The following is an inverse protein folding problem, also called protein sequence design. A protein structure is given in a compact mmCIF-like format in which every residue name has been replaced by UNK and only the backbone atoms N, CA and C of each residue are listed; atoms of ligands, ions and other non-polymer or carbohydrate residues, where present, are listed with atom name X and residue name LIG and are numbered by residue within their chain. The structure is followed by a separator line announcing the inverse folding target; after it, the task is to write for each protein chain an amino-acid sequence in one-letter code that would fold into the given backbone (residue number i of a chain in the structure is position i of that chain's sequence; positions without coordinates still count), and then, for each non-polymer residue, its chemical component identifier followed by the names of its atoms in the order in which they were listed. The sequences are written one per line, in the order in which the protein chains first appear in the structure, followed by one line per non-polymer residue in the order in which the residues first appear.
data_IF_192372961359
#
_entry.id   IF_192372961359
#
_cell.length_a   1.000
_cell.length_b   1.000
_cell.length_c   1.000
_cell.angle_alpha   90.00
_cell.angle_beta   90.00
_cell.angle_gamma   90.00
#
_symmetry.space_group_name_H-M   'P 1'
#
loop_
_entity.id
_entity.type
_entity.pdbx_description
1 polymer ?
#
# COMPACT_ATOMS: atom_id res chain seq x y z
N UNK A 1 0.89 -3.85 38.50
CA UNK A 1 2.29 -2.89 37.86
C UNK A 1 2.15 -3.41 36.30
N UNK A 2 1.59 -1.77 35.55
CA UNK A 2 2.09 -2.08 33.95
C UNK A 2 3.52 -1.59 33.75
N UNK A 3 3.76 -2.67 32.98
CA UNK A 3 5.09 -2.50 32.31
C UNK A 3 4.95 -1.08 31.34
N UNK A 4 5.78 -0.25 31.10
CA UNK A 4 5.62 1.21 30.92
C UNK A 4 6.40 1.19 29.37
N UNK A 5 6.72 -0.02 28.84
CA UNK A 5 7.08 -0.63 27.41
C UNK A 5 5.85 -1.25 26.76
N UNK A 6 4.73 -1.99 27.23
CA UNK A 6 3.77 -2.48 27.30
C UNK A 6 3.13 -1.87 26.04
N UNK A 7 3.22 -2.51 24.86
CA UNK A 7 2.95 -1.68 23.68
C UNK A 7 3.29 -0.65 22.80
N UNK A 8 4.59 0.03 23.42
CA UNK A 8 4.92 1.05 22.65
C UNK A 8 5.52 0.89 21.62
N UNK A 9 5.21 -0.37 20.68
CA UNK A 9 5.95 -0.63 19.33
C UNK A 9 4.35 -1.26 18.64
N UNK A 10 3.27 -1.08 19.23
CA UNK A 10 1.82 -1.05 18.27
C UNK A 10 1.67 -0.32 17.40
N UNK A 11 1.17 -0.64 16.23
CA UNK A 11 0.70 0.12 15.41
C UNK A 11 -0.61 1.00 15.59
N UNK A 12 -0.45 2.33 15.92
CA UNK A 12 -1.69 3.02 15.80
C UNK A 12 -2.40 2.84 14.58
N UNK A 13 -3.83 2.33 14.73
CA UNK A 13 -5.32 1.64 13.84
C UNK A 13 -5.54 3.63 13.83
N UNK A 14 -5.84 4.02 12.40
CA UNK A 14 -6.14 5.34 12.12
C UNK A 14 -7.54 5.47 10.98
N UNK A 15 -8.90 5.69 11.33
CA UNK A 15 -9.95 5.81 10.64
C UNK A 15 -10.06 6.43 9.51
N UNK A 16 -9.60 5.94 8.49
CA UNK A 16 -9.66 6.38 6.94
C UNK A 16 -9.86 8.27 7.14
N UNK A 17 -11.11 8.54 7.15
CA UNK A 17 -11.69 10.13 7.62
C UNK A 17 -10.38 10.65 8.69
N UNK A 18 -9.91 10.11 9.50
CA UNK A 18 -8.96 11.36 10.52
C UNK A 18 -7.41 11.39 9.86
N UNK A 19 -7.25 10.77 8.28
CA UNK A 19 -6.13 11.79 7.54
C UNK A 19 -6.68 12.13 6.51
N UNK A 20 -6.05 13.14 5.56
CA UNK A 20 -6.55 13.61 4.21
C UNK A 20 -5.19 14.06 4.05
N UNK A 21 -4.73 13.34 2.59
CA UNK A 21 -3.58 13.42 1.43
C UNK A 21 -3.91 14.77 0.68
N UNK A 22 -2.88 15.56 1.02
CA UNK A 22 -1.99 17.03 0.21
C UNK A 22 -1.17 17.10 -0.26
N UNK A 23 -1.13 17.23 -2.02
CA UNK A 23 -0.03 17.67 -2.83
C UNK A 23 0.56 19.20 -2.79
N UNK A 24 1.84 19.69 -1.92
CA UNK A 24 1.69 20.94 -2.17
C UNK A 24 2.46 21.06 -3.89
N UNK A 25 2.10 22.72 -3.62
CA UNK A 25 2.93 23.30 -5.04
C UNK A 25 3.96 22.81 -5.23
N UNK A 26 5.14 22.21 -4.55
CA UNK A 26 6.40 22.13 -4.86
C UNK A 26 7.03 20.32 -4.81
N UNK A 27 5.64 19.93 -5.07
CA UNK A 27 5.25 17.96 -5.67
C UNK A 27 5.50 17.21 -4.70
N UNK A 28 5.58 17.92 -2.88
CA UNK A 28 5.73 17.00 -1.93
C UNK A 28 4.07 16.52 -1.42
N UNK A 29 4.18 15.64 -0.84
CA UNK A 29 2.90 15.13 -0.46
C UNK A 29 2.87 14.91 0.91
N UNK A 30 1.86 15.72 1.54
CA UNK A 30 1.95 15.68 3.45
C UNK A 30 0.43 15.13 3.75
N UNK A 31 0.73 14.29 4.85
CA UNK A 31 -0.53 13.41 5.03
C UNK A 31 -0.82 14.35 6.66
N UNK A 32 -2.05 15.07 6.83
CA UNK A 32 -2.83 15.62 7.46
C UNK A 32 -3.61 14.80 8.98
N UNK A 33 -2.87 13.99 10.12
CA UNK A 33 -3.37 13.27 10.05
C UNK A 33 -3.71 13.91 12.02
N UNK A 34 -5.54 13.56 12.10
CA UNK A 34 -5.74 14.15 13.43
C UNK A 34 -5.53 12.16 14.36
N UNK A 35 -4.89 12.58 15.69
CA UNK A 35 -4.66 11.85 16.33
C UNK A 35 -4.91 11.73 17.87
N UNK A 36 -5.45 13.27 17.78
CA UNK A 36 -6.05 14.05 19.22
C UNK A 36 -7.60 13.63 19.55
N UNK A 37 -7.85 13.41 20.80
CA UNK A 37 -9.29 13.46 21.32
C UNK A 37 -9.61 14.86 21.03
N UNK A 38 -10.48 15.29 20.82
CA UNK A 38 -11.55 16.58 20.97
C UNK A 38 -11.07 17.97 22.54
N UNK A 39 -11.11 16.50 23.22
CA UNK A 39 -10.91 17.04 24.69
C UNK A 39 -9.64 17.10 24.91
N UNK A 40 -7.99 16.81 24.77
CA UNK A 40 -7.28 16.95 24.79
C UNK A 40 -6.77 17.72 23.82
N UNK A 41 -7.47 18.29 22.56
CA UNK A 41 -7.13 19.63 21.65
C UNK A 41 -7.62 20.67 22.31
N UNK A 42 -8.78 20.55 23.01
CA UNK A 42 -9.37 22.07 23.97
C UNK A 42 -8.62 22.05 25.16
N UNK A 43 -7.73 21.04 26.13
CA UNK A 43 -7.24 21.54 27.35
C UNK A 43 -6.05 21.97 26.89
N UNK A 44 -5.16 21.73 25.65
CA UNK A 44 -3.84 22.03 25.29
C UNK A 44 -4.20 23.19 24.33
N UNK A 45 -4.88 23.99 23.73
CA UNK A 45 -5.07 24.93 22.72
C UNK A 45 -4.56 24.53 21.67
N UNK A 46 -4.70 23.62 21.51
CA UNK A 46 -4.21 22.82 20.00
C UNK A 46 -4.29 23.18 18.60
N UNK A 47 -4.16 24.35 17.59
CA UNK A 47 -4.94 24.82 16.29
C UNK A 47 -5.00 23.53 15.79
N UNK A 48 -6.73 23.36 15.63
CA UNK A 48 -6.44 22.36 14.49
C UNK A 48 -6.33 20.85 15.20
N UNK A 49 -5.55 20.24 16.13
CA UNK A 49 -5.22 18.90 16.53
C UNK A 49 -5.18 17.96 15.41
N UNK A 50 -4.40 18.47 14.19
CA UNK A 50 -3.89 17.64 13.09
C UNK A 50 -2.51 17.87 13.23
N UNK A 51 -2.01 16.44 12.56
CA UNK A 51 -0.62 16.65 12.85
C UNK A 51 -0.42 16.38 11.47
N UNK A 52 0.77 17.61 10.95
CA UNK A 52 1.06 17.22 9.76
C UNK A 52 2.32 16.43 9.40
N UNK A 53 2.23 15.72 8.54
CA UNK A 53 3.62 14.34 7.90
C UNK A 53 3.65 14.36 6.98
N UNK A 54 5.13 14.70 6.28
CA UNK A 54 5.74 14.95 4.92
C UNK A 54 5.91 13.18 4.09
N UNK A 55 5.47 13.34 3.96
CA UNK A 55 5.54 11.42 3.07
C UNK A 55 6.64 11.19 2.02
N UNK A 56 7.54 10.29 2.44
CA UNK A 56 8.46 9.99 1.65
C UNK A 56 8.25 9.63 0.42
N UNK A 57 8.29 10.03 -0.48
CA UNK A 57 7.20 9.48 -1.92
C UNK A 57 8.56 9.48 -2.58
N UNK A 58 9.96 10.25 -2.55
CA UNK A 58 10.93 10.29 -3.99
C UNK A 58 11.19 9.29 -4.36
N UNK A 59 11.59 7.95 -3.99
CA UNK A 59 12.10 6.94 -4.53
C UNK A 59 10.82 5.50 -5.20
N UNK A 60 9.86 6.20 -5.13
CA UNK A 60 8.93 5.03 -6.06
C UNK A 60 7.57 6.00 -6.38
N UNK A 61 7.66 6.08 -7.86
CA UNK A 61 7.01 7.00 -8.67
C UNK A 61 5.45 6.17 -8.41
N UNK A 62 5.21 4.61 -8.62
CA UNK A 62 3.91 4.06 -8.22
C UNK A 62 3.18 4.94 -7.06
N UNK A 63 3.91 4.83 -5.87
CA UNK A 63 3.35 5.29 -4.77
C UNK A 63 2.90 6.89 -5.13
N UNK A 64 3.61 8.00 -6.21
CA UNK A 64 3.00 8.99 -6.01
C UNK A 64 1.51 9.16 -6.95
N UNK A 65 1.77 7.71 -8.04
CA UNK A 65 0.46 7.58 -8.57
C UNK A 65 -0.45 7.38 -7.81
N UNK A 66 -0.48 6.71 -6.92
CA UNK A 66 -1.65 5.91 -5.95
C UNK A 66 -2.00 6.90 -4.85
N UNK A 67 -1.29 7.64 -4.88
CA UNK A 67 -1.57 9.01 -4.04
C UNK A 67 -2.33 10.27 -4.61
N UNK A 68 -2.13 10.33 -5.81
CA UNK A 68 -2.57 11.03 -6.73
C UNK A 68 -4.05 10.41 -7.19
N UNK A 69 -4.42 9.46 -7.16
CA UNK A 69 -5.78 8.34 -7.32
C UNK A 69 -6.39 8.76 -6.34
N UNK A 70 -5.74 9.19 -4.96
CA UNK A 70 -6.40 9.00 -3.79
C UNK A 70 -7.31 10.46 -3.65
N UNK A 71 -6.23 11.53 -3.89
CA UNK A 71 -6.66 13.04 -3.77
C UNK A 71 -7.22 13.44 -5.13
N UNK A 72 -7.58 12.90 -6.26
CA UNK A 72 -8.38 12.98 -7.73
C UNK A 72 -9.60 12.42 -6.93
N UNK A 73 -9.86 11.18 -6.00
CA UNK A 73 -11.14 10.39 -5.71
C UNK A 73 -11.17 9.60 -6.77
N UNK A 74 -10.29 8.51 -7.68
CA UNK A 74 -10.48 7.59 -8.50
C UNK A 74 -10.26 6.56 -7.43
N UNK A 75 -9.53 6.58 -5.77
CA UNK A 75 -9.53 5.45 -5.49
C UNK A 75 -10.03 6.01 -3.97
N UNK A 76 -10.82 5.01 -3.80
CA UNK A 76 -11.15 5.46 -2.22
C UNK A 76 -10.61 4.92 -1.26
N UNK A 77 -10.55 5.48 -0.36
CA UNK A 77 -9.16 5.93 0.66
C UNK A 77 -9.82 4.87 1.83
N UNK A 78 -9.35 3.55 2.61
CA UNK A 78 -9.68 3.18 3.60
C UNK A 78 -9.06 2.92 5.27
N UNK A 79 -8.92 2.11 5.88
CA UNK A 79 -8.22 2.00 7.26
C UNK A 79 -6.73 2.14 6.83
N UNK A 80 -5.81 3.03 7.76
CA UNK A 80 -4.98 3.94 7.75
C UNK A 80 -4.22 3.31 9.14
N UNK A 81 -3.11 3.03 9.11
CA UNK A 81 -2.41 2.17 10.18
C UNK A 81 -1.16 2.96 10.44
N UNK A 82 -0.46 3.99 11.51
CA UNK A 82 0.77 4.39 11.52
C UNK A 82 1.73 3.33 12.53
N UNK A 83 3.02 3.21 12.23
CA UNK A 83 3.68 2.13 12.77
C UNK A 83 4.86 2.61 12.25
N UNK A 84 5.87 1.97 13.37
CA UNK A 84 7.41 1.82 13.62
C UNK A 84 7.75 0.09 13.16
N UNK A 85 8.53 0.49 12.05
CA UNK A 85 9.67 -0.58 11.40
C UNK A 85 10.83 -0.39 11.01
N UNK A 86 12.06 -0.87 11.90
CA UNK A 86 13.56 -1.10 11.73
C UNK A 86 13.90 0.50 11.84
N UNK A 87 13.43 1.05 13.07
CA UNK A 87 13.51 2.81 13.42
C UNK A 87 12.87 3.54 12.38
N UNK A 88 12.02 3.25 11.82
CA UNK A 88 11.25 4.27 10.36
C UNK A 88 9.70 4.16 10.86
N UNK A 89 9.38 5.29 10.42
CA UNK A 89 7.67 5.48 10.71
C UNK A 89 7.12 5.00 9.61
N UNK A 90 6.21 4.34 9.31
CA UNK A 90 5.39 3.87 7.91
C UNK A 90 3.69 4.35 8.24
N UNK A 91 3.05 5.05 7.35
CA UNK A 91 1.73 4.87 7.08
C UNK A 91 1.48 4.30 5.96
N UNK A 92 0.65 3.31 6.62
CA UNK A 92 0.21 2.22 5.51
C UNK A 92 -1.65 2.99 5.50
N UNK A 93 -1.88 3.18 4.01
CA UNK A 93 -3.13 3.06 3.45
C UNK A 93 -3.72 2.61 2.70
N UNK A 94 -5.04 1.67 3.39
CA UNK A 94 -5.77 1.07 2.00
C UNK A 94 -6.27 1.97 1.57
N UNK A 95 -6.79 1.26 0.03
CA UNK A 95 -7.23 2.09 -0.54
C UNK A 95 -8.17 0.89 -1.38
N UNK A 96 -9.22 1.25 -2.33
CA UNK A 96 -9.81 0.67 -3.59
C UNK A 96 -9.78 1.32 -5.01
N UNK A 97 -10.00 0.61 -5.76
CA UNK A 97 -10.63 1.18 -7.27
C UNK A 97 -11.81 2.19 -6.74
N UNK A 98 -12.83 3.08 -7.09
CA UNK A 98 -13.77 3.58 -7.61
C UNK A 98 -13.93 3.11 -9.10
N UNK A 99 -13.10 3.09 -9.49
CA UNK A 99 -13.55 2.61 -11.32
C UNK A 99 -13.91 1.49 -11.35
N UNK A 100 -15.21 1.19 -12.01
CA UNK A 100 -16.19 -0.27 -12.10
C UNK A 100 -15.57 -0.17 -13.75
N UNK A 101 -14.72 -1.47 -14.07
CA UNK A 101 -14.75 -1.57 -14.92
C UNK A 101 -15.56 -2.52 -15.66
N UNK A 102 -16.58 -2.34 -16.74
CA UNK A 102 -17.03 -3.71 -16.88
C UNK A 102 -16.09 -4.18 -17.84
N UNK A 103 -15.56 -4.98 -17.22
CA UNK A 103 -14.48 -6.12 -17.92
C UNK A 103 -15.89 -7.12 -18.34
N UNK A 104 -15.21 -7.16 -20.22
CA UNK A 104 -16.24 -8.30 -20.75
C UNK A 104 -15.94 -9.43 -20.69
N UNK A 105 -16.17 -10.04 -19.49
CA UNK A 105 -16.32 -11.55 -19.59
C UNK A 105 -16.41 -12.42 -20.27
N UNK A 106 -15.82 -13.60 -21.19
CA UNK A 106 -16.71 -14.56 -22.05
C UNK A 106 -16.33 -15.38 -21.40
N UNK A 107 -17.27 -16.32 -20.80
CA UNK A 107 -17.68 -17.53 -20.04
C UNK A 107 -16.59 -18.92 -20.83
N UNK A 108 -16.96 -18.97 -22.20
CA UNK A 108 -16.39 -19.79 -22.94
C UNK A 108 -14.77 -19.71 -23.50
N UNK A 109 -13.98 -19.11 -22.86
CA UNK A 109 -12.85 -18.22 -22.82
C UNK A 109 -11.89 -19.22 -21.52
N UNK A 110 -11.70 -20.24 -21.77
CA UNK A 110 -11.00 -20.77 -20.72
C UNK A 110 -8.93 -20.73 -20.64
N UNK A 111 -8.90 -20.45 -19.47
CA UNK A 111 -6.78 -20.44 -18.94
C UNK A 111 -6.79 -21.84 -18.37
N UNK A 112 -6.06 -22.06 -19.58
CA UNK A 112 -5.13 -23.23 -18.34
C UNK A 112 -4.03 -22.63 -18.17
N UNK A 113 -4.03 -22.87 -16.63
CA UNK A 113 -2.73 -22.39 -16.04
C UNK A 113 -1.86 -23.84 -15.46
N UNK A 114 -0.65 -24.39 -16.03
CA UNK A 114 0.09 -24.96 -15.25
C UNK A 114 1.22 -24.35 -15.07
N UNK A 115 1.89 -25.04 -13.60
CA UNK A 115 2.86 -24.08 -12.60
C UNK A 115 4.06 -25.18 -12.19
N UNK A 116 5.71 -24.74 -12.82
CA UNK A 116 6.38 -26.11 -12.80
C UNK A 116 8.10 -24.95 -11.91
N UNK A 117 8.74 -25.59 -12.09
CA UNK A 117 10.61 -25.18 -11.59
C UNK A 117 10.90 -24.37 -12.90
N UNK A 118 10.74 -24.94 -13.95
CA UNK A 118 11.73 -24.12 -15.24
C UNK A 118 10.88 -23.25 -15.64
N UNK A 119 9.24 -22.99 -15.59
CA UNK A 119 8.58 -21.52 -16.15
C UNK A 119 7.67 -22.15 -14.76
N UNK A 120 7.40 -20.54 -13.56
CA UNK A 120 7.03 -20.87 -12.77
C UNK A 120 5.61 -20.57 -13.13
N UNK A 121 4.97 -20.15 -13.97
CA UNK A 121 4.03 -20.35 -14.47
C UNK A 121 3.65 -20.44 -16.12
N UNK A 122 3.46 -20.96 -17.21
CA UNK A 122 2.85 -21.34 -18.08
C UNK A 122 1.15 -21.37 -18.26
N UNK A 123 0.80 -20.64 -19.38
CA UNK A 123 -0.65 -20.54 -19.82
C UNK A 123 -1.19 -20.54 -20.93
N UNK A 124 -2.27 -20.63 -21.33
CA UNK A 124 -2.75 -21.03 -22.84
C UNK A 124 -4.07 -20.98 -22.93
N UNK A 125 -4.64 -20.42 -23.43
CA UNK A 125 -6.33 -20.41 -23.90
C UNK A 125 -7.09 -21.11 -24.62
N UNK A 126 -8.24 -22.29 -24.44
CA UNK A 126 -9.09 -22.80 -25.40
C UNK A 126 -9.20 -22.65 -26.40
N UNK A 127 -9.18 -21.14 -26.83
CA UNK A 127 -9.63 -20.42 -28.12
C UNK A 127 -8.27 -20.03 -28.56
N UNK A 128 -7.85 -20.52 -29.78
CA UNK A 128 -6.50 -19.70 -30.42
C UNK A 128 -5.46 -20.19 -30.07
N UNK A 129 -4.28 -19.92 -30.43
CA UNK A 129 -2.43 -20.12 -30.15
C UNK A 129 -2.26 -19.48 -28.79
N UNK A 130 -2.45 -18.42 -28.52
CA UNK A 130 -1.97 -17.65 -27.26
C UNK A 130 -1.73 -18.49 -26.12
N UNK A 131 -0.03 -18.78 -26.33
CA UNK A 131 0.34 -19.20 -25.26
C UNK A 131 1.98 -18.30 -24.97
N UNK A 132 2.30 -17.98 -23.35
CA UNK A 132 2.91 -17.18 -22.58
C UNK A 132 3.39 -18.03 -21.15
N UNK A 133 4.58 -17.51 -20.90
CA UNK A 133 5.32 -18.00 -19.71
C UNK A 133 5.47 -17.25 -19.05
N UNK A 134 6.07 -17.05 -17.79
CA UNK A 134 6.54 -16.44 -16.53
C UNK A 134 8.03 -17.33 -16.41
N UNK A 135 9.24 -16.67 -16.70
CA UNK A 135 10.42 -17.54 -16.84
C UNK A 135 10.68 -17.82 -15.11
N UNK A 136 11.49 -18.97 -14.66
CA UNK A 136 11.56 -19.24 -13.01
C UNK A 136 13.24 -18.52 -13.17
N UNK A 137 13.73 -18.17 -13.85
CA UNK A 137 15.44 -17.47 -13.55
C UNK A 137 15.23 -16.11 -12.23
N UNK A 138 13.90 -15.25 -11.98
CA UNK A 138 14.46 -15.01 -11.46
C UNK A 138 14.02 -15.61 -9.86
N UNK A 139 13.16 -16.41 -9.57
CA UNK A 139 13.25 -17.53 -8.36
C UNK A 139 14.64 -18.59 -8.33
N UNK A 140 15.34 -18.39 -9.57
CA UNK A 140 16.52 -19.39 -9.30
C UNK A 140 17.69 -18.36 -8.85
N UNK A 141 17.61 -17.16 -9.50
CA UNK A 141 18.50 -15.86 -8.98
C UNK A 141 18.38 -15.62 -7.70
N UNK A 142 17.67 -15.47 -6.79
CA UNK A 142 16.90 -15.22 -5.65
C UNK A 142 17.29 -16.53 -4.78
N UNK A 143 16.84 -17.71 -5.23
CA UNK A 143 17.78 -19.13 -4.42
C UNK A 143 18.95 -18.88 -3.92
N UNK A 144 19.74 -18.85 -5.49
CA UNK A 144 21.44 -18.79 -5.39
C UNK A 144 21.87 -17.55 -4.57
N UNK A 145 21.46 -16.38 -4.14
CA UNK A 145 21.50 -15.22 -2.96
C UNK A 145 21.13 -16.01 -1.66
N UNK A 146 20.23 -16.50 -1.35
CA UNK A 146 20.07 -16.90 -0.19
C UNK A 146 20.98 -18.10 0.44
N UNK A 147 21.90 -19.62 -0.89
CA UNK A 147 22.70 -20.39 -0.68
C UNK A 147 23.66 -19.38 -0.10
N UNK A 148 24.46 -18.45 -0.78
CA UNK A 148 25.49 -17.82 -0.45
C UNK A 148 25.46 -16.89 0.90
N UNK A 149 24.26 -16.73 1.53
CA UNK A 149 24.17 -16.19 2.65
C UNK A 149 24.71 -17.18 4.39
N UNK A 150 24.89 -18.59 3.82
CA UNK A 150 25.31 -19.70 4.73
C UNK A 150 27.04 -19.95 4.76
#
# INVERSE_FOLDING_TARGET
MSIPSFRNNLPIDIHGNSIQIIKEKSGDYIASVSLFSSKFIKENNLPNGKILVKLSTRKQNSMKVILDRIIDSTYAKGACMLHKHKKKWYLSITYKSNIKEELKFDEDLIMGIDMGKINVLYFAFNKGLVREAISGEEIEAFRKKLSIDV
#
